data_IF_977068142131
#
_entry.id   IF_977068142131
#
_cell.length_a   1.000
_cell.length_b   1.000
_cell.length_c   1.000
_cell.angle_alpha   90.00
_cell.angle_beta   90.00
_cell.angle_gamma   90.00
#
_symmetry.space_group_name_H-M   'P 1'
#
loop_
_entity.id
_entity.type
_entity.pdbx_description
1 polymer ?
#
# COMPACT_ATOMS: atom_id res chain seq x y z
N UNK A 1 -15.11 20.61 6.35
CA UNK A 1 -14.93 20.06 5.43
C UNK A 1 -14.68 19.09 5.32
N UNK A 2 -14.41 18.33 4.89
CA UNK A 2 -14.17 16.79 5.15
C UNK A 2 -13.01 16.40 3.80
N UNK A 3 -12.50 16.63 3.50
CA UNK A 3 -10.99 16.36 2.60
C UNK A 3 -10.99 14.68 2.46
N UNK A 4 -10.95 15.23 1.07
CA UNK A 4 -10.17 13.51 1.08
C UNK A 4 -8.79 13.32 1.40
N UNK A 5 -8.45 12.04 2.26
CA UNK A 5 -6.99 11.78 2.78
C UNK A 5 -6.03 12.09 1.67
N UNK A 6 -5.32 12.59 2.04
CA UNK A 6 -3.76 12.87 1.32
C UNK A 6 -3.61 11.64 0.75
N UNK A 7 -2.46 11.70 -0.44
CA UNK A 7 -1.95 10.51 -1.18
C UNK A 7 -1.10 9.87 -0.07
N UNK A 8 0.00 10.49 0.36
CA UNK A 8 0.79 10.06 1.41
C UNK A 8 -0.45 8.73 2.71
N UNK A 9 -1.59 9.53 3.30
CA UNK A 9 -2.06 8.79 4.01
C UNK A 9 -3.07 7.40 3.03
N UNK A 10 -2.89 7.50 1.64
CA UNK A 10 -3.81 6.67 1.39
C UNK A 10 -2.39 5.40 1.31
N UNK A 11 -1.50 6.08 0.71
CA UNK A 11 -0.22 5.00 0.48
C UNK A 11 -0.18 4.30 2.18
N UNK A 12 0.20 5.16 3.30
CA UNK A 12 -0.10 4.59 4.54
C UNK A 12 -1.26 3.45 4.68
N UNK A 13 -2.28 3.71 4.18
CA UNK A 13 -3.31 2.94 4.46
C UNK A 13 -3.30 1.56 4.35
N UNK A 14 -2.49 1.53 2.41
CA UNK A 14 -1.85 0.69 1.69
C UNK A 14 -1.14 -0.44 2.39
N UNK A 15 0.21 -0.04 2.97
CA UNK A 15 1.03 -0.41 3.44
C UNK A 15 0.33 -1.38 5.04
N UNK A 16 -0.48 -0.57 5.93
CA UNK A 16 -1.14 -0.68 6.79
C UNK A 16 -1.83 -2.09 6.58
N UNK A 17 -2.62 -2.51 5.45
CA UNK A 17 -3.13 -3.67 4.72
C UNK A 17 -2.65 -4.55 4.45
N UNK A 18 -0.91 -4.26 3.80
CA UNK A 18 -0.29 -5.71 3.75
C UNK A 18 0.26 -6.03 5.41
N UNK A 19 0.46 -4.93 6.37
CA UNK A 19 0.85 -5.41 7.22
C UNK A 19 0.06 -6.19 7.84
N UNK A 20 -1.60 -5.94 8.00
CA UNK A 20 -2.27 -7.13 8.69
C UNK A 20 -3.05 -8.24 8.27
N UNK A 21 -2.24 -8.48 6.39
CA UNK A 21 -2.31 -9.73 6.32
C UNK A 21 -1.10 -10.28 6.01
N UNK A 22 0.13 -9.74 7.01
CA UNK A 22 1.54 -10.11 7.41
C UNK A 22 2.15 -9.90 6.26
N UNK A 23 2.24 -9.42 5.28
CA UNK A 23 2.68 -10.22 3.83
C UNK A 23 4.46 -9.60 4.26
N UNK A 24 5.06 -10.42 4.02
CA UNK A 24 6.84 -10.47 4.26
C UNK A 24 7.22 -9.11 3.00
N UNK A 25 8.58 -8.86 3.11
CA UNK A 25 9.08 -8.77 2.33
C UNK A 25 9.47 -9.12 0.95
N UNK A 26 8.77 -8.38 -0.24
CA UNK A 26 8.62 -9.01 -1.76
C UNK A 26 7.73 -10.13 -1.53
N UNK A 27 6.53 -9.72 -0.56
CA UNK A 27 5.61 -10.61 -1.10
C UNK A 27 4.31 -9.86 -1.49
N UNK A 28 3.06 -9.81 -2.00
CA UNK A 28 2.85 -9.64 -2.93
C UNK A 28 1.01 -9.67 -2.63
N UNK A 29 -0.26 -8.98 -2.96
CA UNK A 29 -1.41 -8.71 -2.48
C UNK A 29 -2.09 -8.37 -3.99
N UNK A 30 -3.29 -8.80 -3.97
CA UNK A 30 -3.88 -8.34 -4.92
C UNK A 30 -4.97 -7.23 -4.80
N UNK A 31 -5.35 -6.65 -5.69
CA UNK A 31 -6.46 -5.33 -5.63
C UNK A 31 -7.35 -5.87 -4.70
N UNK A 32 -8.06 -6.38 -5.05
CA UNK A 32 -9.35 -7.25 -4.26
C UNK A 32 -8.89 -7.24 -2.58
N UNK A 33 -7.89 -7.35 -2.09
CA UNK A 33 -7.47 -7.11 -0.29
C UNK A 33 -7.65 -5.64 -0.20
N UNK A 34 -7.54 -4.68 -0.97
CA UNK A 34 -7.77 -3.32 -0.91
C UNK A 34 -8.98 -3.07 -0.54
N UNK A 35 -10.12 -3.93 -0.38
CA UNK A 35 -11.63 -3.24 -0.67
C UNK A 35 -11.84 -2.15 -0.09
N UNK A 36 -11.45 -1.74 0.98
CA UNK A 36 -11.68 -0.99 1.91
C UNK A 36 -11.47 0.54 1.58
N UNK A 37 -10.31 0.88 0.31
CA UNK A 37 -9.92 1.79 -0.51
C UNK A 37 -10.88 1.61 -1.18
N UNK A 38 -11.57 2.94 -1.60
CA UNK A 38 -12.11 3.39 -3.03
C UNK A 38 -10.77 4.07 -4.22
N UNK A 39 -11.71 3.23 -5.36
CA UNK A 39 -10.99 3.20 -6.52
C UNK A 39 -9.61 4.93 -6.90
N UNK A 40 -10.74 5.50 -6.82
CA UNK A 40 -9.85 6.62 -6.96
C UNK A 40 -8.57 6.92 -6.09
N UNK A 41 -9.15 6.74 -4.88
CA UNK A 41 -8.24 6.56 -3.56
C UNK A 41 -7.30 5.74 -4.12
N UNK A 42 -7.74 4.56 -3.84
CA UNK A 42 -6.40 3.55 -4.19
C UNK A 42 -5.20 4.16 -5.51
N UNK A 43 -5.77 4.66 -6.19
CA UNK A 43 -4.73 4.87 -7.52
C UNK A 43 -3.79 6.20 -6.88
N UNK A 44 -4.52 6.82 -6.72
CA UNK A 44 -3.61 8.10 -5.63
C UNK A 44 -2.68 7.24 -5.20
N UNK A 45 -2.69 6.49 -3.88
CA UNK A 45 -2.31 5.67 -3.16
C UNK A 45 -1.35 5.02 -3.57
N UNK A 46 -1.56 4.27 -4.30
CA UNK A 46 -0.35 3.16 -4.80
C UNK A 46 0.63 4.36 -5.89
N UNK A 47 0.42 5.14 -6.11
CA UNK A 47 1.37 6.02 -7.12
C UNK A 47 2.42 6.82 -6.40
N UNK A 48 1.81 7.11 -4.97
CA UNK A 48 2.58 7.68 -4.41
C UNK A 48 3.26 6.87 -3.72
N UNK A 49 2.61 5.29 -3.26
CA UNK A 49 3.98 3.99 -2.90
C UNK A 49 5.20 3.86 -3.72
N UNK A 50 4.46 3.63 -5.11
CA UNK A 50 5.55 3.58 -6.08
C UNK A 50 6.68 4.60 -6.10
N UNK A 51 6.29 5.59 -6.07
CA UNK A 51 7.07 7.05 -6.03
C UNK A 51 7.72 6.82 -4.57
N UNK A 52 7.40 6.38 -3.43
CA UNK A 52 8.44 6.23 -2.20
C UNK A 52 8.99 4.77 -2.31
N UNK A 53 9.15 4.25 -3.47
CA UNK A 53 9.85 2.73 -3.49
C UNK A 53 9.25 2.37 -2.27
N UNK A 54 7.97 2.06 -1.74
CA UNK A 54 7.37 1.01 -0.99
C UNK A 54 6.73 -0.03 -1.61
N UNK A 55 6.31 0.12 -3.13
CA UNK A 55 5.74 -0.68 -3.66
C UNK A 55 5.98 -1.08 -5.10
N UNK A 56 5.78 -2.18 -5.54
CA UNK A 56 5.82 -2.44 -6.64
C UNK A 56 4.91 -2.93 -7.67
N UNK A 57 4.55 -2.79 -8.76
CA UNK A 57 3.58 -3.14 -9.99
C UNK A 57 4.09 -4.32 -10.76
N UNK A 58 3.15 -5.52 -10.81
CA UNK A 58 3.45 -6.60 -11.36
C UNK A 58 3.27 -6.58 -12.65
N UNK A 59 4.55 -6.43 -13.64
CA UNK A 59 4.10 -6.20 -14.78
C UNK A 59 3.70 -7.32 -15.29
N UNK A 60 3.06 -8.65 -15.24
CA UNK A 60 2.48 -9.16 -16.02
C UNK A 60 0.88 -9.05 -15.43
N UNK A 61 0.68 -8.29 -14.50
CA UNK A 61 -0.37 -9.05 -13.84
C UNK A 61 -0.67 -7.58 -12.76
N UNK A 62 -1.59 -6.49 -13.46
CA UNK A 62 -1.79 -5.20 -13.05
C UNK A 62 -2.18 -4.93 -11.39
N UNK A 63 -2.97 -5.81 -11.69
CA UNK A 63 -3.80 -6.06 -9.86
C UNK A 63 -3.08 -6.79 -8.96
N UNK A 64 -1.80 -6.86 -9.53
CA UNK A 64 -0.98 -7.67 -8.14
C UNK A 64 0.33 -6.56 -7.57
N UNK A 65 0.38 -6.23 -6.54
CA UNK A 65 1.25 -5.14 -5.82
C UNK A 65 2.19 -6.01 -5.30
N UNK A 66 3.10 -5.95 -5.15
CA UNK A 66 4.43 -6.15 -4.59
C UNK A 66 4.86 -5.11 -3.85
N UNK A 67 5.31 -6.15 -2.11
CA UNK A 67 5.51 -5.05 -1.07
C UNK A 67 7.30 -5.52 -1.49
N UNK A 68 8.08 -3.59 -1.43
CA UNK A 68 9.53 -3.77 -1.07
C UNK A 68 9.81 -4.05 -0.03
N UNK A 69 11.00 -4.42 0.34
CA UNK A 69 12.17 -4.42 1.18
C UNK A 69 11.84 -2.82 2.03
N UNK A 70 11.67 -2.01 1.87
CA UNK A 70 11.69 -0.76 1.82
C UNK A 70 9.87 -0.52 2.41
N UNK A 71 9.30 -0.90 1.57
CA UNK A 71 7.80 -0.64 2.01
C UNK A 71 7.87 -1.72 3.63
N UNK A 72 8.55 -2.58 3.50
CA UNK A 72 7.89 -3.78 4.56
C UNK A 72 8.50 -3.08 5.96
N UNK A 73 9.55 -2.19 6.19
CA UNK A 73 10.21 -1.34 6.99
C UNK A 73 9.56 -0.31 7.33
N UNK A 74 8.61 0.34 6.41
CA UNK A 74 8.03 1.15 6.65
C UNK A 74 6.86 0.96 7.37
N UNK A 75 6.41 0.07 6.56
CA UNK A 75 5.13 -0.68 7.04
C UNK A 75 5.07 -1.39 8.91
N UNK A 76 6.05 -1.68 9.38
CA UNK A 76 6.39 -2.16 10.68
C UNK A 76 6.40 -0.89 11.49
N UNK A 77 6.72 -0.32 11.04
CA UNK A 77 7.41 1.22 11.76
C UNK A 77 5.79 1.83 12.05
N UNK A 78 4.85 1.58 11.13
CA UNK A 78 3.42 2.48 11.37
C UNK A 78 2.88 1.21 11.93
N UNK A 79 2.74 -0.08 11.58
CA UNK A 79 2.28 -0.88 13.15
C UNK A 79 2.80 -0.84 14.16
N UNK A 80 4.16 -0.78 14.50
CA UNK A 80 4.35 -0.50 15.91
C UNK A 80 3.81 0.91 16.38
N UNK A 81 3.50 1.75 16.35
CA UNK A 81 3.12 2.84 16.30
C UNK A 81 1.56 2.66 17.04
N UNK A 82 1.26 1.89 16.19
CA UNK A 82 -0.47 1.79 16.88
C UNK A 82 -0.41 0.81 17.88
#
# INVERSE_FOLDING_TARGET
>A
MHDRPSDEDVSRQILGIFMRHRVPATGTLQRNYFFEVRDSDFQRGINKAVANNWITIDLRNRYRYQLTTTGYAEGRMIDQVL
#
